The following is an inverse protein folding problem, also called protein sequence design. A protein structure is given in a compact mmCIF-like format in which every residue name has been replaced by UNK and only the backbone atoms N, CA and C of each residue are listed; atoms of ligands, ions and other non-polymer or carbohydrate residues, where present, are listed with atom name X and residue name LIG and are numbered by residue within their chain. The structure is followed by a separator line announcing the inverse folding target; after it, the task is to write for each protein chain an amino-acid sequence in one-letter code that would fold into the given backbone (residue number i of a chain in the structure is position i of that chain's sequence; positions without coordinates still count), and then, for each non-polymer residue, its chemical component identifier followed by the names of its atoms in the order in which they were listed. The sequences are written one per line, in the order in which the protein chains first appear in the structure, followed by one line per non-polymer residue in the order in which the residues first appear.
data_IF_423905839042
#
_entry.id   IF_423905839042
#
_cell.length_a   1.000
_cell.length_b   1.000
_cell.length_c   1.000
_cell.angle_alpha   90.00
_cell.angle_beta   90.00
_cell.angle_gamma   90.00
#
_symmetry.space_group_name_H-M   'P 1'
#
loop_
_entity.id
_entity.type
_entity.pdbx_description
1 polymer ?
#
# COMPACT_ATOMS: atom_id res chain seq x y z
N UNK A 1 -19.96 -8.26 -21.22
CA UNK A 1 -20.38 -7.29 -20.62
C UNK A 1 -19.08 -6.46 -19.73
N UNK A 2 -17.85 -5.45 -19.86
CA UNK A 2 -17.19 -4.82 -19.34
C UNK A 2 -17.41 -3.73 -18.05
N UNK A 3 -17.41 -4.01 -16.77
CA UNK A 3 -18.15 -3.38 -15.79
C UNK A 3 -16.83 -1.89 -16.01
N UNK A 4 -17.28 -0.90 -15.50
CA UNK A 4 -16.78 0.45 -15.87
C UNK A 4 -15.51 0.38 -15.10
N UNK A 5 -14.67 1.07 -15.54
CA UNK A 5 -13.11 1.54 -15.00
C UNK A 5 -13.13 1.77 -13.39
N UNK A 6 -12.55 1.15 -12.52
CA UNK A 6 -12.32 1.80 -11.27
C UNK A 6 -11.38 3.11 -10.77
N UNK A 7 -12.09 3.44 -9.84
CA UNK A 7 -10.52 5.07 -9.83
C UNK A 7 -9.88 3.88 -8.85
N UNK A 8 -8.86 4.51 -8.72
CA UNK A 8 -7.34 3.61 -7.88
C UNK A 8 -7.63 3.84 -6.44
N UNK A 9 -7.88 3.13 -5.53
CA UNK A 9 -8.03 3.32 -3.51
C UNK A 9 -7.04 4.86 -3.25
N UNK A 10 -6.16 4.27 -3.86
CA UNK A 10 -4.68 5.15 -3.19
C UNK A 10 -4.55 6.58 -2.87
N UNK A 11 -6.06 6.94 -3.97
CA UNK A 11 -6.77 8.91 -4.11
C UNK A 11 -5.16 9.06 -4.61
N UNK A 12 -3.96 8.91 -4.94
CA UNK A 12 -3.46 9.95 -5.40
C UNK A 12 -3.78 11.19 -6.64
N UNK A 13 -4.58 10.50 -7.26
CA UNK A 13 -5.60 11.52 -8.40
C UNK A 13 -6.99 10.89 -8.26
N UNK A 14 -7.89 11.91 -7.76
CA UNK A 14 -9.12 11.27 -7.93
C UNK A 14 -9.49 10.67 -9.07
N UNK A 15 -9.40 11.33 -10.48
CA UNK A 15 -9.46 10.89 -11.42
C UNK A 15 -8.81 9.69 -11.87
N UNK A 16 -7.69 9.22 -11.22
CA UNK A 16 -6.88 8.42 -11.84
C UNK A 16 -7.51 6.77 -11.74
N UNK A 17 -7.82 5.85 -12.92
CA UNK A 17 -7.84 4.55 -12.92
C UNK A 17 -6.90 3.87 -12.16
N UNK A 18 -7.52 2.53 -11.74
CA UNK A 18 -6.32 1.27 -11.03
C UNK A 18 -5.56 1.04 -12.25
N UNK A 19 -6.18 0.85 -13.03
CA UNK A 19 -5.11 0.36 -14.48
C UNK A 19 -4.08 1.37 -14.56
N UNK A 20 -3.94 2.47 -14.52
CA UNK A 20 -2.90 3.93 -14.66
C UNK A 20 -2.52 3.84 -13.44
N UNK A 21 -2.68 3.53 -12.26
CA UNK A 21 -2.33 4.02 -10.85
C UNK A 21 -1.66 2.87 -10.34
N UNK A 22 -2.30 2.35 -9.15
CA UNK A 22 -1.32 1.27 -8.57
C UNK A 22 -1.56 -0.23 -9.22
N UNK A 23 -2.52 -0.34 -9.95
CA UNK A 23 -3.05 -1.70 -10.71
C UNK A 23 -2.06 -1.77 -11.52
N UNK A 24 -0.60 -1.03 -11.69
CA UNK A 24 0.38 -0.80 -12.81
C UNK A 24 1.64 -1.93 -12.07
N UNK A 25 1.47 -1.64 -11.07
CA UNK A 25 2.46 -2.64 -10.08
C UNK A 25 2.37 -3.75 -10.07
N UNK A 26 0.63 -4.25 -9.95
CA UNK A 26 -0.02 -5.40 -9.08
C UNK A 26 0.12 -6.66 -9.93
N UNK A 27 0.67 -6.09 -11.72
CA UNK A 27 0.86 -7.23 -12.34
C UNK A 27 1.35 -6.23 -13.98
N UNK A 28 1.36 -6.89 -15.20
CA UNK A 28 1.48 -6.37 -16.14
C UNK A 28 3.37 -6.03 -16.16
N UNK A 29 4.18 -5.39 -17.42
CA UNK A 29 4.79 -4.69 -17.38
C UNK A 29 5.63 -4.35 -16.10
N UNK A 30 4.88 -3.45 -15.27
CA UNK A 30 5.58 -2.99 -14.23
C UNK A 30 5.57 -3.22 -13.58
N UNK A 31 5.67 -4.79 -12.83
CA UNK A 31 4.84 -5.66 -11.76
C UNK A 31 6.32 -5.94 -10.79
N UNK A 32 5.61 -5.27 -9.68
CA UNK A 32 6.63 -5.10 -8.38
C UNK A 32 7.77 -3.93 -8.76
N UNK A 33 7.69 -3.31 -9.70
CA UNK A 33 8.67 -2.13 -10.17
C UNK A 33 8.32 -0.43 -9.78
N UNK A 34 6.98 -0.37 -8.57
CA UNK A 34 6.94 0.68 -8.18
C UNK A 34 8.34 1.83 -7.88
N UNK A 35 8.64 3.00 -8.49
CA UNK A 35 9.40 3.78 -8.59
C UNK A 35 10.19 4.41 -7.52
N UNK A 36 9.26 4.31 -6.56
CA UNK A 36 9.83 4.93 -4.82
C UNK A 36 8.68 4.53 -4.16
N UNK A 37 9.36 4.77 -2.54
CA UNK A 37 9.07 4.07 -1.40
C UNK A 37 7.33 4.54 -1.25
N UNK A 38 6.74 5.53 -1.49
CA UNK A 38 5.38 6.47 -1.73
C UNK A 38 4.70 5.90 -2.80
N UNK A 39 5.07 5.21 -4.20
CA UNK A 39 4.40 4.73 -5.21
C UNK A 39 4.42 3.39 -4.86
N UNK A 40 5.49 2.76 -3.99
CA UNK A 40 5.10 0.80 -3.20
C UNK A 40 3.85 1.72 -2.46
N UNK A 41 4.11 2.06 -1.63
CA UNK A 41 3.31 2.58 -0.37
C UNK A 41 1.71 2.69 -0.76
N UNK A 42 1.47 3.19 -1.73
CA UNK A 42 0.24 3.51 -2.35
C UNK A 42 -0.53 1.61 -3.06
N UNK A 43 0.55 1.74 -3.69
CA UNK A 43 -0.05 -0.11 -4.63
C UNK A 43 -0.10 -0.76 -3.28
N UNK A 44 0.03 -0.92 -2.19
CA UNK A 44 0.17 -1.79 -0.81
C UNK A 44 -1.14 -1.49 -0.48
N UNK A 45 -1.07 -0.34 -0.48
CA UNK A 45 -2.80 -0.20 0.22
C UNK A 45 -3.91 -0.60 -0.64
N UNK A 46 -3.98 -0.20 -1.87
CA UNK A 46 -4.88 -0.73 -3.10
C UNK A 46 -4.72 -2.19 -2.48
N UNK A 47 -3.95 -2.82 -2.88
CA UNK A 47 -3.45 -4.52 -2.63
C UNK A 47 -4.29 -4.94 -1.36
N UNK A 48 -4.63 -4.36 -0.38
CA UNK A 48 -5.28 -4.54 1.13
C UNK A 48 -6.40 -4.41 0.72
N UNK A 49 -6.98 -3.14 -0.35
CA UNK A 49 -8.35 -3.05 -0.18
C UNK A 49 -9.22 -3.97 -1.94
N UNK A 50 -8.28 -4.99 -1.87
CA UNK A 50 -8.52 -5.54 -3.56
C UNK A 50 -8.16 -6.88 -2.60
N UNK A 51 -7.44 -6.81 -1.58
CA UNK A 51 -7.32 -8.41 -1.09
C UNK A 51 -6.37 -9.10 -1.54
N UNK A 52 -5.26 -8.34 -2.48
CA UNK A 52 -4.26 -9.08 -2.90
C UNK A 52 -2.95 -9.30 -2.07
N UNK A 53 -3.29 -10.47 -1.14
CA UNK A 53 -2.22 -11.06 -0.18
C UNK A 53 -0.80 -11.12 -1.27
N UNK A 54 -1.27 -12.03 -2.33
CA UNK A 54 -0.16 -12.34 -3.19
C UNK A 54 1.25 -11.03 -3.81
N UNK A 55 0.43 -9.65 -3.85
CA UNK A 55 0.99 -8.56 -4.33
C UNK A 55 1.49 -8.25 -2.64
N UNK A 56 1.28 -8.55 -1.66
CA UNK A 56 1.61 -7.24 -0.45
C UNK A 56 2.62 -8.29 0.13
N UNK A 57 2.75 -9.88 -0.33
CA UNK A 57 3.89 -10.78 0.07
C UNK A 57 4.91 -10.49 -0.47
N UNK A 58 4.83 -10.72 -1.87
CA UNK A 58 6.16 -9.85 -2.69
C UNK A 58 6.66 -8.50 -2.63
N UNK A 59 5.74 -7.83 -1.66
CA UNK A 59 6.65 -6.75 -1.48
C UNK A 59 6.96 -6.65 -0.46
N UNK A 60 7.29 -7.29 0.79
CA UNK A 60 7.29 -7.30 1.89
C UNK A 60 8.51 -7.87 2.20
N UNK A 61 9.55 -7.73 2.51
CA UNK A 61 10.99 -7.53 2.52
C UNK A 61 10.87 -9.51 3.22
N UNK A 62 11.88 -10.02 2.36
CA UNK A 62 11.87 -11.23 3.06
C UNK A 62 12.08 -11.56 4.47
N UNK A 63 13.39 -10.86 5.04
CA UNK A 63 13.72 -10.44 6.45
C UNK A 63 12.56 -10.11 7.78
N UNK A 64 11.36 -9.80 7.06
CA UNK A 64 10.33 -9.77 7.82
C UNK A 64 8.82 -9.79 7.46
N UNK A 65 9.52 -10.70 6.52
CA UNK A 65 7.79 -10.99 5.60
C UNK A 65 7.35 -12.30 6.55
N UNK A 66 6.06 -12.06 7.33
CA UNK A 66 5.24 -12.73 7.59
C UNK A 66 4.76 -14.01 6.38
N UNK A 67 4.63 -15.40 7.12
CA UNK A 67 3.92 -16.49 6.74
C UNK A 67 2.93 -16.57 5.29
N UNK A 68 1.82 -15.23 5.64
CA UNK A 68 0.50 -15.36 4.72
C UNK A 68 -0.01 -13.61 5.45
N UNK A 69 -0.74 -13.42 4.35
CA UNK A 69 -1.37 -11.87 5.01
C UNK A 69 -2.81 -12.55 5.08
N UNK A 70 -3.86 -12.63 6.13
CA UNK A 70 -4.74 -12.46 6.40
C UNK A 70 -6.13 -11.70 5.48
N UNK A 71 -6.82 -12.39 4.82
CA UNK A 71 -8.03 -11.58 4.08
C UNK A 71 -8.53 -10.53 4.79
N UNK A 72 -8.92 -9.82 4.21
CA UNK A 72 -10.14 -8.72 4.83
C UNK A 72 -10.90 -9.38 5.45
N UNK A 73 -11.53 -9.04 7.06
CA UNK A 73 -13.26 -9.69 7.40
C UNK A 73 -14.16 -9.47 6.28
N UNK A 74 -15.20 -10.05 6.72
CA UNK A 74 -16.53 -9.68 6.05
C UNK A 74 -16.81 -8.22 6.25
N UNK A 75 -17.12 -7.37 5.54
CA UNK A 75 -17.87 -5.98 6.03
C UNK A 75 -16.86 -5.41 6.37
N UNK A 76 -15.68 -5.31 6.37
CA UNK A 76 -14.37 -4.23 6.11
C UNK A 76 -14.86 -3.33 5.02
N UNK A 77 -14.47 -1.93 5.46
CA UNK A 77 -14.53 -1.31 4.21
C UNK A 77 -13.45 0.12 4.63
N UNK A 78 -12.68 -0.07 3.33
CA UNK A 78 -11.07 0.95 3.07
C UNK A 78 -12.00 2.39 2.84
N UNK A 79 -11.42 3.56 3.81
CA UNK A 79 -12.20 4.60 3.63
C UNK A 79 -11.38 5.96 2.87
N UNK A 80 -9.87 5.26 2.82
CA UNK A 80 -8.99 5.98 2.14
C UNK A 80 -7.74 5.86 2.80
N UNK A 81 -6.53 6.55 2.24
CA UNK A 81 -5.33 6.66 2.93
C UNK A 81 -4.89 8.07 2.46
N UNK A 82 -3.95 8.75 3.43
CA UNK A 82 -3.25 10.23 3.38
C UNK A 82 -1.67 9.74 3.52
N UNK A 83 -1.28 10.21 2.52
CA UNK A 83 0.32 9.76 2.48
C UNK A 83 0.69 11.66 3.37
N UNK A 84 1.20 11.64 4.55
CA UNK A 84 1.72 13.02 5.42
C UNK A 84 3.22 13.18 4.67
N UNK A 85 3.98 12.13 4.58
CA UNK A 85 5.31 12.20 4.47
C UNK A 85 6.59 11.60 3.33
N UNK A 86 7.14 11.71 2.91
CA UNK A 86 7.82 10.71 2.46
C UNK A 86 9.26 11.24 2.26
N UNK A 87 9.87 10.47 3.28
CA UNK A 87 11.35 11.03 2.96
C UNK A 87 12.38 9.85 2.39
N UNK A 88 13.27 10.41 1.71
CA UNK A 88 14.40 9.93 1.26
C UNK A 88 15.82 9.91 1.93
N UNK A 89 16.27 8.95 2.91
CA UNK A 89 17.30 8.75 3.36
C UNK A 89 18.16 8.84 2.85
N UNK A 90 18.65 7.87 1.89
CA UNK A 90 19.45 7.59 1.14
C UNK A 90 19.24 7.05 -0.52
N UNK A 91 19.86 6.77 -1.05
CA UNK A 91 19.47 5.66 -2.73
C UNK A 91 18.71 4.67 -2.39
N UNK A 92 19.18 3.98 -1.12
CA UNK A 92 18.35 2.63 -0.95
C UNK A 92 17.38 2.66 0.43
N UNK A 93 17.57 3.70 0.94
CA UNK A 93 16.15 3.84 1.92
C UNK A 93 15.43 4.58 2.02
N UNK A 94 13.71 4.71 2.34
CA UNK A 94 13.05 5.67 2.34
C UNK A 94 11.83 5.16 4.04
N UNK A 95 11.59 6.42 4.15
CA UNK A 95 10.18 6.14 5.02
C UNK A 95 9.39 6.94 4.40
N UNK A 96 7.79 6.55 5.14
CA UNK A 96 6.44 7.08 3.93
C UNK A 96 5.73 7.32 5.55
N UNK A 97 5.51 8.43 6.03
CA UNK A 97 4.45 8.55 6.87
C UNK A 97 2.60 8.25 6.79
N UNK A 98 1.89 7.36 7.02
CA UNK A 98 0.40 7.51 6.28
C UNK A 98 -0.61 7.73 7.15
N UNK A 99 -1.76 7.79 7.45
CA UNK A 99 -3.15 7.19 7.67
C UNK A 99 -3.60 6.54 6.61
N UNK A 100 -4.03 5.63 7.27
CA UNK A 100 -5.15 4.74 6.44
C UNK A 100 -6.21 4.21 7.35
N UNK A 101 -7.50 4.73 7.12
CA UNK A 101 -8.92 5.01 7.31
C UNK A 101 -9.76 3.85 6.87
N UNK A 102 -10.84 2.88 7.96
CA UNK A 102 -11.18 2.06 7.59
C UNK A 102 -12.87 2.02 8.43
N UNK A 103 -13.93 0.83 7.63
CA UNK A 103 -14.51 0.87 9.00
C UNK A 103 -14.85 -0.61 8.97
N UNK A 104 -15.04 -1.04 9.95
CA UNK A 104 -15.57 -2.30 10.55
C UNK A 104 -16.77 -2.68 11.56
N UNK A 105 -17.90 -3.15 11.13
CA UNK A 105 -18.88 -3.33 12.13
C UNK A 105 -19.32 -1.57 13.01
N UNK A 106 -19.69 -0.95 11.83
CA UNK A 106 -20.32 0.46 12.09
C UNK A 106 -18.96 1.14 13.28
N UNK A 107 -17.63 0.69 13.09
CA UNK A 107 -16.91 1.18 14.07
C UNK A 107 -15.73 1.91 12.66
N UNK A 108 -15.03 3.16 12.92
CA UNK A 108 -14.40 3.70 12.31
C UNK A 108 -12.83 3.50 13.20
N UNK A 109 -11.66 2.95 11.77
CA UNK A 109 -10.13 2.96 13.19
C UNK A 109 -9.72 3.88 11.87
N UNK A 110 -8.57 3.95 12.31
CA UNK A 110 -7.96 4.59 11.90
C UNK A 110 -6.17 4.17 12.08
N UNK A 111 -5.34 3.65 11.57
CA UNK A 111 -4.04 3.18 11.20
C UNK A 111 -3.11 4.73 10.96
N UNK A 112 -2.39 4.99 11.67
CA UNK A 112 -1.33 5.71 11.67
C UNK A 112 -0.02 5.35 11.65
N UNK A 113 1.17 5.46 10.93
CA UNK A 113 2.32 4.65 10.67
C UNK A 113 3.14 5.13 9.86
N UNK A 114 4.68 4.95 10.44
CA UNK A 114 6.03 5.44 10.07
C UNK A 114 5.74 4.25 8.89
N UNK A 115 5.65 3.86 7.82
CA UNK A 115 6.80 2.56 7.34
C UNK A 115 8.47 2.88 7.17
N UNK A 116 8.98 1.87 7.20
CA UNK A 116 9.87 1.61 6.39
C UNK A 116 10.55 0.89 5.49
N UNK A 117 10.91 1.30 4.49
CA UNK A 117 11.28 0.86 2.90
C UNK A 117 12.56 0.66 2.64
N UNK A 118 13.21 -0.61 1.81
CA UNK A 118 14.33 -0.80 1.31
C UNK A 118 14.40 -0.64 0.14
N UNK A 119 15.35 -0.43 -0.94
CA UNK A 119 15.13 -1.11 -1.85
C UNK A 119 16.59 -1.86 -2.32
N UNK A 120 16.29 -3.08 -3.08
CA UNK A 120 17.45 -3.91 -3.04
C UNK A 120 17.11 -4.82 -4.77
N UNK A 121 18.42 -4.75 -5.16
CA UNK A 121 18.09 -5.12 -6.66
C UNK A 121 17.17 -4.01 -7.30
N UNK A 122 17.14 -3.24 -7.73
CA UNK A 122 15.94 -2.65 -8.13
C UNK A 122 14.86 -2.28 -7.96
N UNK A 123 14.45 -3.13 -6.92
CA UNK A 123 13.03 -2.91 -6.11
C UNK A 123 12.74 -2.69 -5.30
N UNK A 124 11.23 -1.92 -4.48
CA UNK A 124 11.68 -1.75 -3.13
C UNK A 124 10.60 -2.15 -2.57
N UNK A 125 10.99 -2.75 -1.04
CA UNK A 125 10.30 -3.15 -0.63
C UNK A 125 9.81 -2.85 1.00
N UNK A 126 8.93 -3.04 1.58
CA UNK A 126 8.21 -2.78 3.01
C UNK A 126 9.38 -3.36 3.96
N UNK A 127 9.69 -2.57 4.40
CA UNK A 127 10.49 -3.75 5.93
C UNK A 127 9.35 -4.00 6.82
N UNK A 128 9.09 -2.66 7.82
CA UNK A 128 8.14 -2.84 9.14
C UNK A 128 8.00 -1.11 8.97
N UNK A 129 7.29 -1.30 10.47
CA UNK A 129 6.74 0.05 10.27
C UNK A 129 6.52 0.33 11.73
N UNK A 130 6.68 1.72 12.08
CA UNK A 130 6.22 2.05 13.57
C UNK A 130 4.86 2.76 13.19
N UNK A 131 3.55 2.52 14.47
CA UNK A 131 2.90 2.91 15.25
C UNK A 131 2.87 4.43 15.53
N UNK A 132 2.25 5.26 14.83
CA UNK A 132 2.27 6.59 15.38
C UNK A 132 0.79 6.98 16.29
N UNK A 133 1.60 6.64 17.60
CA UNK A 133 0.52 6.48 18.86
C UNK A 133 -0.60 7.64 18.61
N UNK A 134 -2.06 7.48 18.34
CA UNK A 134 -2.56 8.55 18.84
C UNK A 134 -3.29 7.78 19.62
N UNK A 135 -3.10 8.18 20.86
CA UNK A 135 -3.62 7.62 21.78
C UNK A 135 -5.52 7.50 22.08
#
# INVERSE_FOLDING_TARGET
MKDAPAPCPCGASPSRLLADCCGRYHGGPLHLLAPNAEALMRSRYSAYVLDRSDYLLATWHPGTRPAHVEPNPPGLKWLGLEVRRHVVHDADHASVEFVARSRLGGRARRLHETGRFVREEGRWYYVDGELRGSA
#
